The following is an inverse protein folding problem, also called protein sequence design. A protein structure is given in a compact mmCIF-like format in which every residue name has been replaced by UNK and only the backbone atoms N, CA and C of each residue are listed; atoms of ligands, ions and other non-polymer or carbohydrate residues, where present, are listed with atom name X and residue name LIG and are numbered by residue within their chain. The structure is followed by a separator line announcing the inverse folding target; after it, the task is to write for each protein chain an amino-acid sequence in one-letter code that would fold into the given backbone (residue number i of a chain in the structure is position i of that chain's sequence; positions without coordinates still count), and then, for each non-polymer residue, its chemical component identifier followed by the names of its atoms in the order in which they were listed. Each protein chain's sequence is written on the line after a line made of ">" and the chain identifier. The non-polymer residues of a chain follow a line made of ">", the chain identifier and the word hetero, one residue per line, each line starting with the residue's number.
data_IF_440760273690
#
_entry.id   IF_440760273690
#
_cell.length_a   1.000
_cell.length_b   1.000
_cell.length_c   1.000
_cell.angle_alpha   90.00
_cell.angle_beta   90.00
_cell.angle_gamma   90.00
#
_symmetry.space_group_name_H-M   'P 1'
#
loop_
_entity.id
_entity.type
_entity.pdbx_description
1 polymer ?
#
# COMPACT_ATOMS: atom_id res chain seq x y z
N UNK A 1 16.77 -37.07 6.72
CA UNK A 1 17.95 -35.85 6.77
C UNK A 1 16.80 -34.59 6.21
N UNK A 2 17.33 -33.85 7.17
CA UNK A 2 16.48 -32.19 6.61
C UNK A 2 17.34 -31.81 5.46
N UNK A 3 15.85 -31.35 4.59
CA UNK A 3 16.39 -30.79 3.07
C UNK A 3 17.28 -29.73 2.67
N UNK A 4 17.92 -28.72 2.10
CA UNK A 4 18.27 -28.13 1.98
C UNK A 4 17.93 -26.82 2.35
N UNK A 5 16.86 -26.41 2.25
CA UNK A 5 15.73 -25.39 2.20
C UNK A 5 15.74 -25.44 4.08
N UNK A 6 15.23 -26.43 4.98
CA UNK A 6 15.34 -26.17 5.83
C UNK A 6 16.46 -26.10 6.58
N UNK A 7 17.78 -26.76 6.23
CA UNK A 7 19.06 -26.32 6.50
C UNK A 7 19.42 -25.00 6.59
N UNK A 8 19.08 -24.23 5.53
CA UNK A 8 19.35 -22.85 5.03
C UNK A 8 18.64 -21.42 5.81
N UNK A 9 17.17 -22.20 6.51
CA UNK A 9 16.57 -21.76 7.40
C UNK A 9 17.21 -21.53 8.87
N UNK A 10 17.21 -22.72 9.20
CA UNK A 10 18.23 -22.68 10.44
C UNK A 10 19.31 -21.74 10.83
N UNK A 11 19.81 -21.64 9.40
CA UNK A 11 20.99 -20.23 9.68
C UNK A 11 20.61 -19.00 9.85
N UNK A 12 19.33 -18.50 9.12
CA UNK A 12 19.12 -17.46 9.18
C UNK A 12 18.69 -16.47 10.55
N UNK A 13 18.86 -15.34 10.77
CA UNK A 13 18.63 -14.47 11.91
C UNK A 13 17.43 -13.98 11.97
N UNK A 14 16.67 -14.14 12.91
CA UNK A 14 15.10 -13.81 12.87
C UNK A 14 15.15 -12.22 13.40
N UNK A 15 14.60 -11.73 12.48
CA UNK A 15 13.62 -10.13 12.56
C UNK A 15 12.24 -10.24 13.02
N UNK A 16 11.86 -9.58 14.44
CA UNK A 16 10.87 -9.22 14.13
C UNK A 16 10.04 -7.80 13.96
N UNK A 17 8.96 -8.14 12.81
CA UNK A 17 8.31 -7.54 11.68
C UNK A 17 6.82 -7.01 12.26
N UNK A 18 6.66 -5.75 13.10
CA UNK A 18 4.96 -5.43 13.22
C UNK A 18 4.72 -4.95 11.88
N UNK A 19 2.99 -4.97 12.08
CA UNK A 19 2.12 -4.28 11.21
C UNK A 19 1.01 -4.13 11.96
N UNK A 20 0.12 -3.78 10.89
CA UNK A 20 -1.23 -3.41 11.09
C UNK A 20 -1.98 -4.23 9.76
N UNK A 21 -3.07 -4.60 10.18
CA UNK A 21 -3.94 -5.14 8.82
C UNK A 21 -4.45 -4.41 8.12
N UNK A 22 -3.97 -4.69 6.75
CA UNK A 22 -4.38 -3.83 5.54
C UNK A 22 -4.54 -4.70 3.80
N UNK A 23 -5.47 -5.94 4.14
CA UNK A 23 -5.87 -6.74 2.79
C UNK A 23 -6.22 -5.62 1.47
N UNK A 24 -5.13 -6.54 0.80
CA UNK A 24 -4.60 -7.90 0.13
C UNK A 24 -3.17 -7.78 0.54
N UNK A 25 -2.76 -6.67 1.06
CA UNK A 25 -0.89 -6.55 1.75
C UNK A 25 -0.82 -7.26 3.20
N UNK A 26 -1.65 -6.97 3.85
CA UNK A 26 -1.07 -7.78 5.30
C UNK A 26 -2.74 -8.23 5.73
N UNK A 27 -3.28 -9.51 5.67
CA UNK A 27 -4.06 -9.73 6.28
C UNK A 27 -4.04 -11.54 7.13
N UNK A 28 -5.06 -11.95 7.77
CA UNK A 28 -4.69 -13.28 8.78
C UNK A 28 -5.66 -14.02 7.34
N UNK A 29 -5.17 -15.45 7.38
CA UNK A 29 -6.13 -16.17 6.48
C UNK A 29 -6.70 -17.17 7.75
N UNK A 30 -7.21 -18.09 7.32
CA UNK A 30 -8.44 -18.92 7.81
C UNK A 30 -7.64 -20.05 9.16
N UNK A 31 -6.47 -19.90 9.24
CA UNK A 31 -5.59 -20.52 10.23
C UNK A 31 -4.96 -19.31 11.21
N UNK A 32 -4.73 -18.20 10.82
CA UNK A 32 -4.82 -17.59 11.82
C UNK A 32 -3.41 -16.86 11.57
N UNK A 33 -2.63 -17.31 10.34
CA UNK A 33 -1.17 -16.70 10.12
C UNK A 33 -1.19 -15.67 9.33
N UNK A 34 -0.45 -14.94 9.22
CA UNK A 34 -0.49 -13.35 8.82
C UNK A 34 0.27 -13.93 7.05
N UNK A 35 -0.80 -13.13 6.51
CA UNK A 35 0.02 -13.52 5.34
C UNK A 35 -0.95 -12.27 4.40
N UNK A 36 0.32 -12.45 3.13
CA UNK A 36 -0.46 -11.29 2.08
C UNK A 36 0.44 -10.69 0.81
N UNK A 37 0.45 -10.19 0.35
CA UNK A 37 1.06 -9.54 -0.38
C UNK A 37 2.64 -8.51 0.10
N UNK A 38 2.75 -8.04 0.91
CA UNK A 38 3.48 -7.15 1.21
C UNK A 38 4.12 -8.46 2.71
N UNK A 39 3.96 -9.34 3.05
CA UNK A 39 4.29 -10.47 3.46
C UNK A 39 5.04 -11.19 3.01
N UNK A 40 4.89 -11.44 1.62
CA UNK A 40 5.51 -12.15 0.46
C UNK A 40 6.39 -11.39 0.03
N UNK A 41 6.66 -10.23 -0.49
CA UNK A 41 7.72 -9.46 -0.58
C UNK A 41 8.80 -9.30 0.21
N UNK A 42 8.44 -9.04 1.47
CA UNK A 42 9.57 -8.79 2.49
C UNK A 42 10.18 -10.09 3.23
N UNK A 43 9.56 -11.17 3.15
CA UNK A 43 10.26 -12.90 3.23
C UNK A 43 10.64 -12.96 2.51
N UNK A 44 11.02 -12.84 1.30
CA UNK A 44 12.21 -13.67 -0.16
C UNK A 44 13.04 -12.40 0.09
N UNK A 45 12.60 -11.02 0.17
CA UNK A 45 13.75 -9.84 0.26
C UNK A 45 14.67 -10.26 1.48
N UNK A 46 13.60 -10.39 2.81
CA UNK A 46 14.86 -10.79 3.90
C UNK A 46 15.96 -11.97 3.67
N UNK A 47 15.56 -13.05 3.41
CA UNK A 47 15.93 -14.42 2.73
C UNK A 47 17.18 -13.87 2.10
N UNK A 48 17.24 -13.34 0.82
CA UNK A 48 18.20 -13.09 0.24
C UNK A 48 19.48 -12.12 1.21
N UNK A 49 19.06 -11.21 2.11
CA UNK A 49 20.04 -10.87 2.75
C UNK A 49 20.68 -11.62 4.24
N UNK A 50 20.10 -12.66 4.17
CA UNK A 50 20.34 -14.15 5.49
C UNK A 50 19.46 -13.59 6.57
N UNK A 51 18.02 -12.97 6.40
CA UNK A 51 17.16 -12.98 7.35
C UNK A 51 15.67 -13.52 7.10
N UNK A 52 15.68 -14.62 8.58
CA UNK A 52 13.71 -14.17 8.32
C UNK A 52 12.95 -13.69 9.25
N UNK A 53 11.68 -13.68 8.39
CA UNK A 53 10.61 -12.41 9.81
C UNK A 53 10.24 -13.34 10.60
N UNK A 54 9.63 -13.08 11.47
CA UNK A 54 8.75 -13.17 12.70
C UNK A 54 7.30 -12.26 12.65
N UNK A 55 6.19 -12.48 12.35
CA UNK A 55 5.30 -11.21 12.14
C UNK A 55 4.29 -11.45 12.94
N UNK A 56 4.21 -10.28 13.48
CA UNK A 56 3.22 -10.04 14.82
C UNK A 56 2.52 -8.62 14.19
N UNK A 57 1.15 -8.62 14.57
CA UNK A 57 0.19 -7.65 14.72
C UNK A 57 0.38 -6.43 15.79
N UNK A 58 0.31 -5.71 15.54
CA UNK A 58 0.72 -4.74 16.71
C UNK A 58 -0.23 -3.43 17.09
N UNK A 59 -0.43 -2.71 17.79
CA UNK A 59 -1.07 -1.64 18.24
C UNK A 59 0.08 -0.54 17.12
N UNK A 60 -0.76 0.28 15.77
CA UNK A 60 -0.01 0.88 14.85
C UNK A 60 0.63 2.33 15.61
N UNK A 61 -0.20 2.68 16.74
CA UNK A 61 0.08 3.88 17.09
C UNK A 61 1.38 3.69 18.38
N UNK A 62 1.73 2.30 18.86
CA UNK A 62 3.29 2.17 19.33
C UNK A 62 4.16 1.53 18.21
N UNK A 63 4.05 1.74 16.80
CA UNK A 63 5.26 1.78 16.04
C UNK A 63 6.79 2.23 16.72
N UNK A 64 6.50 3.00 16.85
CA UNK A 64 7.64 4.33 17.03
C UNK A 64 8.43 3.85 18.20
N UNK A 65 7.32 3.68 19.18
CA UNK A 65 7.57 3.09 20.68
C UNK A 65 8.67 1.53 21.00
N UNK A 66 7.69 0.86 19.72
CA UNK A 66 8.40 -0.53 20.11
C UNK A 66 9.45 -0.47 18.97
N UNK A 67 9.79 0.09 17.65
CA UNK A 67 11.13 0.26 17.42
C UNK A 67 12.16 0.40 18.38
N UNK A 68 11.94 2.03 19.11
CA UNK A 68 12.67 2.58 19.81
C UNK A 68 13.07 1.15 21.12
N UNK A 69 12.68 0.87 21.57
CA UNK A 69 12.72 -0.47 22.50
C UNK A 69 13.74 -1.71 22.39
N UNK A 70 13.65 -1.88 20.72
CA UNK A 70 14.44 -2.92 19.91
C UNK A 70 13.19 -3.94 20.35
N UNK A 71 12.17 -3.87 21.01
CA UNK A 71 11.07 -5.14 20.42
C UNK A 71 10.56 -5.65 19.29
N UNK A 72 10.58 -4.65 18.54
CA UNK A 72 10.45 -5.12 16.65
C UNK A 72 12.36 -4.54 15.82
N UNK A 73 11.95 -5.29 14.93
CA UNK A 73 12.77 -4.56 14.23
C UNK A 73 12.79 -3.93 13.09
N UNK A 74 11.24 -3.99 12.48
CA UNK A 74 10.64 -3.07 11.62
C UNK A 74 9.51 -3.17 11.60
N UNK A 75 8.81 -2.03 10.70
CA UNK A 75 7.37 -2.17 10.40
C UNK A 75 7.09 -2.04 9.39
N UNK A 76 5.80 -3.05 8.77
CA UNK A 76 5.74 -2.49 7.28
C UNK A 76 4.04 -2.46 7.31
N UNK A 77 3.70 -2.74 5.76
CA UNK A 77 2.40 -3.20 5.55
C UNK A 77 1.64 -1.64 4.86
N UNK A 78 1.79 -1.63 3.62
CA UNK A 78 1.78 -0.63 2.70
C UNK A 78 2.00 0.98 3.78
N UNK A 79 2.82 1.06 4.19
CA UNK A 79 3.32 2.10 4.93
C UNK A 79 4.01 3.10 3.48
N UNK A 80 3.35 4.30 3.84
CA UNK A 80 3.92 4.94 2.77
C UNK A 80 4.94 5.78 3.72
N UNK A 81 5.92 5.88 2.49
CA UNK A 81 7.32 6.65 3.12
C UNK A 81 7.21 7.98 2.93
N UNK A 82 6.13 8.09 1.86
CA UNK A 82 6.30 10.19 1.90
C UNK A 82 5.96 10.81 2.80
N UNK A 83 6.77 11.75 3.10
CA UNK A 83 5.99 12.97 4.27
C UNK A 83 6.83 12.31 6.12
N UNK A 84 7.64 11.11 5.84
CA UNK A 84 8.01 10.22 6.89
C UNK A 84 9.30 10.13 6.79
N UNK A 85 10.12 10.87 5.55
CA UNK A 85 11.29 10.51 4.86
C UNK A 85 12.67 10.18 6.38
N UNK A 86 12.44 11.34 7.23
CA UNK A 86 13.11 12.18 8.60
C UNK A 86 12.91 11.31 9.79
N UNK A 87 11.53 10.07 9.70
CA UNK A 87 11.48 9.62 11.28
C UNK A 87 11.60 8.17 11.19
N UNK A 88 12.31 7.71 10.13
CA UNK A 88 13.10 6.40 10.29
C UNK A 88 13.86 5.93 9.53
N UNK A 89 14.71 5.32 9.87
CA UNK A 89 15.83 4.61 8.43
C UNK A 89 14.82 3.65 7.60
N UNK A 90 14.84 3.54 6.36
CA UNK A 90 13.69 2.95 5.12
C UNK A 90 13.98 2.47 4.86
N UNK A 91 13.61 0.95 3.93
CA UNK A 91 14.45 0.31 3.26
C UNK A 91 13.06 0.40 2.04
N UNK A 92 13.27 0.31 0.75
CA UNK A 92 12.15 0.76 -0.19
C UNK A 92 12.55 1.92 -1.06
N UNK A 93 11.56 2.36 -1.89
CA UNK A 93 10.36 1.77 -2.12
C UNK A 93 10.82 0.85 -2.74
N UNK A 94 9.64 0.18 -2.03
CA UNK A 94 9.10 -1.88 -2.81
C UNK A 94 7.94 -1.77 -3.99
N UNK A 95 7.19 -0.84 -3.61
CA UNK A 95 5.78 -0.55 -4.01
C UNK A 95 5.03 1.10 -4.52
N UNK A 96 5.02 0.95 -5.68
CA UNK A 96 3.99 2.07 -5.56
C UNK A 96 2.72 2.13 -5.20
N UNK A 97 2.23 3.18 -4.41
CA UNK A 97 0.58 3.39 -3.89
C UNK A 97 0.13 4.22 -4.29
N UNK A 98 -1.21 4.26 -5.12
CA UNK A 98 -2.32 5.44 -5.07
C UNK A 98 -3.34 5.36 -4.85
N UNK A 99 -4.01 6.62 -4.29
CA UNK A 99 -4.94 7.08 -4.57
C UNK A 99 -5.45 7.93 -5.50
N UNK A 100 -6.74 7.34 -6.04
CA UNK A 100 -7.31 7.67 -6.80
C UNK A 100 -8.60 8.19 -7.20
N UNK A 101 -9.48 8.70 -8.23
CA UNK A 101 -10.40 8.84 -8.55
C UNK A 101 -11.01 7.99 -9.55
N UNK A 102 -12.16 7.53 -9.36
CA UNK A 102 -12.97 6.44 -10.42
C UNK A 102 -14.17 7.24 -10.24
N UNK A 103 -14.57 6.37 -12.03
CA UNK A 103 -16.04 7.18 -12.39
C UNK A 103 -16.89 5.99 -13.29
N UNK A 104 -17.96 5.97 -13.58
CA UNK A 104 -18.37 5.18 -14.52
C UNK A 104 -17.77 5.18 -16.14
N UNK A 105 -17.60 3.82 -16.26
CA UNK A 105 -17.18 4.36 -17.99
C UNK A 105 -17.96 4.77 -18.69
N UNK A 106 -18.66 5.49 -18.62
CA UNK A 106 -19.57 6.03 -19.64
C UNK A 106 -19.58 7.56 -19.20
N UNK A 107 -18.91 7.87 -17.87
CA UNK A 107 -18.21 9.24 -17.63
C UNK A 107 -17.86 10.30 -18.52
N UNK A 108 -18.28 11.55 -18.74
CA UNK A 108 -17.40 12.52 -19.29
C UNK A 108 -16.29 13.34 -18.68
N UNK A 109 -16.04 12.39 -17.31
CA UNK A 109 -14.79 12.81 -16.48
C UNK A 109 -13.43 12.07 -16.71
N UNK A 110 -12.64 12.92 -17.04
CA UNK A 110 -11.47 11.88 -17.81
C UNK A 110 -9.70 12.42 -16.83
N UNK A 111 -10.04 13.63 -16.29
CA UNK A 111 -9.05 14.39 -15.77
C UNK A 111 -9.61 14.93 -14.55
N UNK A 112 -8.41 15.08 -13.19
CA UNK A 112 -8.74 16.06 -12.34
C UNK A 112 -9.47 17.16 -12.36
N UNK A 113 -8.76 18.09 -13.46
CA UNK A 113 -9.38 19.39 -13.58
C UNK A 113 -10.97 18.96 -14.05
N UNK A 114 -11.66 17.71 -14.62
CA UNK A 114 -13.14 17.73 -14.88
C UNK A 114 -13.78 17.50 -13.58
N UNK A 115 -13.36 17.29 -12.58
CA UNK A 115 -13.93 17.03 -11.20
C UNK A 115 -14.84 18.53 -11.17
N UNK A 116 -14.45 19.58 -11.69
CA UNK A 116 -14.79 20.99 -11.50
C UNK A 116 -16.31 21.08 -11.16
N UNK A 117 -17.45 21.55 -10.37
CA UNK A 117 -18.31 21.41 -9.57
C UNK A 117 -19.26 20.42 -9.90
N UNK A 118 -18.61 19.02 -9.82
CA UNK A 118 -19.02 18.05 -9.41
C UNK A 118 -19.09 17.00 -8.00
N UNK A 119 -20.18 16.46 -7.56
CA UNK A 119 -19.81 15.37 -6.23
C UNK A 119 -19.17 14.39 -6.51
N UNK A 120 -18.43 14.33 -5.57
CA UNK A 120 -17.11 13.16 -4.72
C UNK A 120 -17.94 12.81 -3.50
N UNK A 121 -17.57 11.29 -3.90
CA UNK A 121 -17.83 10.62 -2.54
C UNK A 121 -16.41 9.94 -2.40
N UNK A 122 -15.74 9.95 -0.79
CA UNK A 122 -14.89 9.35 -0.13
C UNK A 122 -15.26 8.46 1.31
N UNK A 123 -14.58 7.68 2.13
CA UNK A 123 -14.66 7.34 3.23
C UNK A 123 -13.99 8.17 4.27
N UNK A 124 -14.49 8.30 5.04
CA UNK A 124 -14.32 9.53 6.10
C UNK A 124 -12.91 8.79 6.54
N UNK A 125 -11.79 9.97 7.32
CA UNK A 125 -10.55 9.48 7.75
C UNK A 125 -9.64 8.81 6.71
N UNK A 126 -9.75 8.50 5.47
CA UNK A 126 -9.25 8.10 4.38
C UNK A 126 -8.19 9.80 4.07
N UNK A 127 -7.05 8.88 2.98
CA UNK A 127 -5.96 10.35 2.14
C UNK A 127 -6.57 10.67 1.42
N UNK A 128 -7.83 10.17 0.45
CA UNK A 128 -8.50 11.08 -0.56
C UNK A 128 -9.52 12.09 0.39
N UNK A 129 -10.32 11.50 1.36
CA UNK A 129 -10.94 12.55 2.32
C UNK A 129 -9.84 13.65 2.51
N UNK A 130 -8.82 13.82 2.80
CA UNK A 130 -8.09 14.84 3.52
C UNK A 130 -7.40 16.06 2.25
N UNK A 131 -7.27 14.84 0.80
CA UNK A 131 -6.71 15.47 -0.01
C UNK A 131 -7.83 16.33 -0.80
N UNK A 132 -9.06 16.15 -0.29
CA UNK A 132 -10.00 16.77 -1.11
C UNK A 132 -10.75 18.01 -0.31
N UNK A 133 -10.76 17.43 0.90
CA UNK A 133 -11.43 18.00 1.99
C UNK A 133 -10.53 19.73 2.32
N UNK A 134 -9.17 19.39 2.34
CA UNK A 134 -8.06 20.40 2.75
C UNK A 134 -7.63 20.91 1.67
N UNK A 135 -8.23 20.52 0.22
CA UNK A 135 -7.42 21.00 -0.87
C UNK A 135 -6.14 20.75 -1.01
N UNK A 136 -5.52 19.68 -0.76
CA UNK A 136 -3.73 19.16 -0.55
C UNK A 136 -3.24 19.18 -2.29
N UNK A 137 -4.29 18.61 -2.89
CA UNK A 137 -3.98 18.64 -4.35
C UNK A 137 -4.29 20.08 -5.29
N UNK A 138 -3.13 20.84 -6.26
CA UNK A 138 -3.55 22.00 -6.75
C UNK A 138 -4.32 21.48 -8.27
N UNK A 139 -3.96 20.38 -8.60
CA UNK A 139 -4.66 20.05 -9.98
C UNK A 139 -6.44 19.49 -9.83
N UNK A 140 -6.62 19.46 -8.46
CA UNK A 140 -7.95 19.45 -7.93
C UNK A 140 -8.87 20.68 -7.96
N UNK A 141 -10.06 20.85 -8.85
CA UNK A 141 -10.98 22.14 -8.76
C UNK A 141 -11.66 22.14 -7.58
N UNK A 142 -12.63 23.08 -7.63
CA UNK A 142 -13.38 23.73 -6.94
C UNK A 142 -14.65 22.63 -7.25
N UNK A 143 -15.01 21.33 -5.94
CA UNK A 143 -16.04 20.82 -6.38
C UNK A 143 -17.79 20.91 -5.63
N UNK A 144 -18.25 20.65 -6.13
CA UNK A 144 -19.39 20.89 -5.65
C UNK A 144 -20.29 20.42 -4.41
N UNK A 145 -19.83 19.57 -4.18
CA UNK A 145 -19.87 18.59 -3.02
C UNK A 145 -19.13 17.53 -2.71
N UNK A 146 -18.51 17.03 -1.11
CA UNK A 146 -17.85 15.96 -0.84
C UNK A 146 -18.69 15.24 0.00
N UNK A 147 -19.07 13.86 -0.33
CA UNK A 147 -20.00 13.77 0.63
C UNK A 147 -18.62 12.47 1.22
N UNK A 148 -18.53 12.30 2.46
CA UNK A 148 -17.82 11.46 3.50
C UNK A 148 -18.43 10.14 4.19
N UNK A 149 -18.48 8.90 3.47
CA UNK A 149 -19.19 8.00 3.90
C UNK A 149 -18.83 7.42 5.61
N UNK A 150 -18.83 6.63 6.43
CA UNK A 150 -17.86 6.04 7.66
C UNK A 150 -17.67 4.82 7.08
N UNK A 151 -18.51 4.04 6.01
CA UNK A 151 -18.17 3.31 5.65
C UNK A 151 -17.37 2.75 3.91
N UNK A 152 -16.72 2.33 3.58
CA UNK A 152 -16.48 2.77 2.09
C UNK A 152 -17.17 1.43 1.11
N UNK A 153 -18.17 1.10 1.78
CA UNK A 153 -18.70 0.28 1.04
C UNK A 153 -20.30 0.69 0.01
N UNK A 154 -20.09 1.86 0.88
CA UNK A 154 -21.37 2.79 0.06
C UNK A 154 -20.89 3.28 -1.21
N UNK A 155 -19.36 3.14 -1.50
CA UNK A 155 -18.91 4.31 -2.79
C UNK A 155 -19.31 3.72 -3.65
N UNK A 156 -19.88 2.54 -3.62
CA UNK A 156 -19.87 2.30 -5.30
C UNK A 156 -21.10 1.78 -5.49
N UNK A 157 -22.55 1.88 -4.44
CA UNK A 157 -23.58 1.98 -4.95
C UNK A 157 -24.06 3.12 -4.84
N UNK A 158 -23.07 4.72 -4.45
CA UNK A 158 -23.60 5.86 -4.78
C UNK A 158 -22.81 6.10 -6.13
N UNK A 159 -22.09 5.81 -6.87
CA UNK A 159 -21.50 5.88 -7.99
C UNK A 159 -22.76 5.04 -8.93
N UNK A 160 -23.20 3.69 -8.90
CA UNK A 160 -23.84 3.31 -10.08
C UNK A 160 -25.64 3.96 -9.85
N UNK A 161 -25.77 4.36 -8.36
CA UNK A 161 -27.72 5.25 -8.65
C UNK A 161 -27.09 6.54 -9.21
N UNK A 162 -25.87 6.92 -9.27
CA UNK A 162 -26.00 8.33 -9.76
C UNK A 162 -25.81 9.63 -8.56
N UNK A 163 -26.23 8.96 -7.55
CA UNK A 163 -25.74 10.06 -6.13
C UNK A 163 -24.52 10.64 -6.43
N UNK A 164 -23.41 10.61 -6.49
CA UNK A 164 -22.38 11.07 -6.74
C UNK A 164 -21.76 10.73 -8.12
N UNK A 165 -20.85 11.86 -9.03
CA UNK A 165 -20.33 11.87 -9.87
C UNK A 165 -18.84 11.46 -10.24
N UNK A 166 -18.43 10.87 -8.84
CA UNK A 166 -16.89 10.26 -8.92
C UNK A 166 -17.45 10.17 -7.64
N UNK A 167 -15.91 8.56 -7.19
CA UNK A 167 -15.54 8.55 -5.83
C UNK A 167 -13.85 8.30 -6.01
N UNK A 168 -13.32 8.31 -4.89
CA UNK A 168 -11.99 7.84 -4.29
C UNK A 168 -11.64 7.40 -3.13
N UNK A 169 -10.99 6.62 -3.88
CA UNK A 169 -9.95 5.39 -2.72
C UNK A 169 -8.52 5.31 -3.26
N UNK A 170 -7.96 4.30 -2.64
CA UNK A 170 -6.96 3.58 -2.55
C UNK A 170 -7.17 2.82 -4.16
N UNK A 171 -6.15 2.65 -5.16
CA UNK A 171 -6.29 2.17 -6.35
C UNK A 171 -6.91 0.80 -5.92
N UNK A 172 -6.11 -0.26 -5.17
CA UNK A 172 -6.44 -1.54 -5.11
C UNK A 172 -7.47 -1.58 -4.56
N UNK A 173 -8.42 -1.06 -3.75
CA UNK A 173 -9.60 -0.88 -3.71
C UNK A 173 -10.79 -1.39 -4.86
N UNK A 174 -10.50 -0.61 -5.78
CA UNK A 174 -11.51 -0.49 -7.03
C UNK A 174 -11.09 -1.64 -7.83
N UNK A 175 -9.83 -1.96 -8.07
CA UNK A 175 -9.09 -3.33 -8.46
C UNK A 175 -9.80 -4.61 -7.66
N UNK A 176 -9.96 -4.84 -6.49
CA UNK A 176 -10.20 -5.91 -5.88
C UNK A 176 -11.69 -6.07 -6.14
N UNK A 177 -12.79 -4.41 -5.95
CA UNK A 177 -14.08 -5.09 -6.29
C UNK A 177 -14.16 -4.98 -7.22
N UNK A 178 -13.63 -4.97 -9.01
CA UNK A 178 -13.67 -5.61 -10.07
C UNK A 178 -13.21 -6.54 -10.07
N UNK A 179 -12.69 -7.36 -9.62
CA UNK A 179 -12.91 -8.26 -9.23
C UNK A 179 -12.87 -9.60 -8.90
N UNK A 180 -13.79 -8.89 -7.80
CA UNK A 180 -14.30 -10.20 -6.99
C UNK A 180 -15.88 -10.09 -7.20
N UNK A 181 -16.67 -9.00 -7.79
CA UNK A 181 -17.94 -8.32 -7.74
C UNK A 181 -18.16 -8.33 -9.42
N UNK A 182 -17.12 -7.91 -10.12
CA UNK A 182 -17.27 -7.77 -11.97
C UNK A 182 -17.75 -6.17 -12.31
N UNK A 183 -17.60 -5.32 -11.49
CA UNK A 183 -18.02 -3.76 -11.42
C UNK A 183 -16.84 -3.26 -12.47
N UNK A 184 -17.40 -2.63 -13.35
CA UNK A 184 -16.61 -1.67 -14.01
C UNK A 184 -16.43 -0.29 -13.58
N UNK A 185 -15.63 0.25 -13.59
CA UNK A 185 -14.90 1.71 -13.24
C UNK A 185 -13.90 2.12 -14.34
N UNK A 186 -13.97 3.62 -14.38
CA UNK A 186 -13.03 3.95 -15.06
C UNK A 186 -12.23 5.33 -14.28
N UNK A 187 -10.79 4.52 -13.58
CA UNK A 187 -9.81 5.14 -13.27
C UNK A 187 -9.30 6.00 -14.23
N UNK A 188 -9.08 7.21 -13.09
CA UNK A 188 -8.84 8.66 -13.97
C UNK A 188 -6.76 8.09 -13.91
N UNK A 189 -6.24 8.73 -14.89
CA UNK A 189 -5.18 8.09 -15.29
C UNK A 189 -3.95 9.33 -14.02
N UNK A 190 -4.46 10.50 -14.25
CA UNK A 190 -4.11 10.83 -12.96
C UNK A 190 -4.01 10.78 -11.31
N UNK A 191 -3.72 10.08 -10.54
CA UNK A 191 -3.80 10.26 -9.18
C UNK A 191 -4.18 11.65 -8.10
N UNK A 192 -4.50 11.35 -7.44
CA UNK A 192 -4.72 12.50 -6.40
C UNK A 192 -3.76 12.71 -5.68
N UNK A 193 -2.85 10.93 -5.35
CA UNK A 193 -1.32 10.70 -4.64
C UNK A 193 -0.56 9.89 -4.89
N UNK A 194 0.25 10.31 -5.06
CA UNK A 194 1.15 8.45 -5.64
C UNK A 194 2.63 8.61 -4.63
N UNK A 195 2.32 7.56 -3.77
CA UNK A 195 3.63 7.37 -2.73
C UNK A 195 4.14 5.90 -2.62
N UNK A 196 5.70 5.87 -2.23
CA UNK A 196 6.23 4.45 -1.95
C UNK A 196 6.00 4.20 -0.97
N UNK A 197 5.65 3.04 -1.14
CA UNK A 197 6.04 1.65 0.43
C UNK A 197 6.91 1.25 0.59
N UNK A 198 7.69 1.47 1.90
CA UNK A 198 8.61 1.06 2.70
C UNK A 198 8.29 0.10 3.62
N UNK A 199 9.91 -0.38 4.14
CA UNK A 199 9.67 -1.26 5.56
C UNK A 199 10.95 -0.21 6.69
N UNK A 200 10.26 -0.02 7.28
CA UNK A 200 10.87 1.08 8.35
C UNK A 200 11.45 0.80 9.49
N UNK A 201 12.83 0.99 9.90
CA UNK A 201 13.44 0.92 11.10
C UNK A 201 13.72 2.13 11.82
N UNK A 202 14.01 1.48 13.63
CA UNK A 202 14.30 2.98 13.83
C UNK A 202 15.26 4.42 13.02
N UNK A 203 14.70 5.37 13.26
CA UNK A 203 15.87 5.99 13.81
C UNK A 203 17.28 6.51 13.80
N UNK A 204 17.55 5.48 14.61
CA UNK A 204 18.51 5.19 15.58
C UNK A 204 19.47 4.05 14.92
N UNK A 205 19.28 3.01 13.80
CA UNK A 205 19.37 2.00 13.72
C UNK A 205 20.49 2.21 12.93
N UNK A 206 21.84 1.40 13.29
CA UNK A 206 23.16 1.21 12.69
C UNK A 206 23.57 0.02 12.15
N UNK A 207 22.62 -0.77 12.28
CA UNK A 207 22.43 -2.01 11.56
C UNK A 207 23.01 -2.10 9.94
N UNK A 208 22.23 -1.20 9.13
CA UNK A 208 22.65 -1.50 8.03
C UNK A 208 21.70 -1.99 6.93
N UNK A 209 20.90 -2.90 7.58
CA UNK A 209 19.49 -3.80 7.05
C UNK A 209 18.69 -3.08 5.67
N UNK A 210 18.21 -1.73 6.69
CA UNK A 210 17.64 -1.07 5.44
C UNK A 210 18.57 -1.12 3.98
N UNK A 211 20.06 -0.36 4.26
CA UNK A 211 20.46 -0.29 2.78
C UNK A 211 20.36 -1.76 2.04
N UNK A 212 20.63 -3.02 2.54
CA UNK A 212 20.47 -4.50 2.23
C UNK A 212 19.08 -4.45 1.89
N UNK A 213 18.19 -4.26 2.67
CA UNK A 213 16.97 -4.29 2.22
C UNK A 213 16.65 -3.66 1.06
N UNK A 214 16.61 -2.52 0.89
CA UNK A 214 16.34 -1.55 -0.24
C UNK A 214 17.38 -2.34 -1.59
N UNK A 215 18.47 -3.09 -1.81
CA UNK A 215 19.20 -3.32 -2.25
C UNK A 215 18.49 -4.99 -3.00
N UNK A 216 17.89 -5.70 -2.08
CA UNK A 216 16.66 -6.91 -2.18
C UNK A 216 15.44 -6.37 -3.07
N UNK A 217 15.11 -5.43 -2.62
CA UNK A 217 13.91 -4.99 -3.61
C UNK A 217 13.93 -4.49 -5.10
N UNK A 218 14.87 -4.00 -5.48
CA UNK A 218 15.44 -3.42 -6.39
C UNK A 218 16.14 -4.96 -7.10
N UNK A 219 16.77 -5.75 -6.47
CA UNK A 219 17.36 -7.02 -7.15
C UNK A 219 15.83 -8.06 -7.56
N UNK A 220 14.95 -8.04 -6.53
CA UNK A 220 13.51 -8.46 -7.02
C UNK A 220 12.56 -8.04 -8.03
N UNK A 221 12.82 -6.70 -8.16
CA UNK A 221 11.93 -5.71 -9.48
C UNK A 221 13.16 -6.01 -10.73
N UNK A 222 14.25 -6.35 -10.40
CA UNK A 222 14.84 -6.56 -12.05
C UNK A 222 14.62 -7.66 -12.51
N UNK A 223 14.81 -8.77 -11.35
CA UNK A 223 15.23 -10.51 -12.35
C UNK A 223 13.23 -10.62 -11.88
N UNK A 224 12.21 -9.91 -11.87
CA UNK A 224 10.98 -10.13 -12.11
C UNK A 224 10.03 -10.75 -11.16
N UNK A 225 10.88 -11.34 -9.92
CA UNK A 225 9.82 -11.70 -8.67
C UNK A 225 9.06 -10.27 -8.11
N UNK A 226 9.24 -9.53 -8.23
CA UNK A 226 8.38 -8.66 -7.44
C UNK A 226 7.05 -8.56 -8.04
N UNK A 227 7.32 -8.39 -9.67
CA UNK A 227 6.25 -8.56 -10.54
C UNK A 227 5.29 -9.97 -10.39
N UNK A 228 6.01 -10.96 -10.18
CA UNK A 228 5.58 -11.88 -10.40
C UNK A 228 4.43 -12.37 -8.92
N UNK A 229 5.32 -11.96 -7.57
CA UNK A 229 4.92 -11.94 -6.56
C UNK A 229 2.99 -11.02 -6.40
N UNK A 230 3.52 -9.52 -6.74
CA UNK A 230 2.30 -8.70 -7.53
C UNK A 230 1.18 -9.14 -8.15
N UNK A 231 1.31 -9.83 -9.22
CA UNK A 231 0.50 -10.98 -10.12
C UNK A 231 -0.27 -11.50 -9.74
N UNK A 232 -0.21 -12.49 -8.25
CA UNK A 232 -0.50 -13.27 -7.30
C UNK A 232 -2.23 -12.86 -6.88
N UNK A 233 -1.51 -11.24 -6.35
CA UNK A 233 -3.29 -10.67 -6.23
C UNK A 233 -3.88 -9.78 -6.84
N UNK A 234 -3.50 -8.77 -7.81
CA UNK A 234 -3.72 -8.10 -9.03
C UNK A 234 -3.34 -8.70 -10.21
N UNK A 235 -4.34 -8.08 -11.55
CA UNK A 235 -4.58 -8.55 -12.51
C UNK A 235 -3.42 -7.60 -13.15
N UNK A 236 -3.47 -6.88 -12.93
CA UNK A 236 -2.42 -5.86 -13.78
C UNK A 236 -1.51 -5.32 -12.40
N UNK A 237 -0.26 -5.82 -12.63
CA UNK A 237 0.73 -5.03 -11.55
C UNK A 237 1.33 -3.91 -11.83
N UNK A 238 1.36 -3.79 -13.10
CA UNK A 238 1.89 -2.38 -13.64
C UNK A 238 1.86 -1.08 -12.84
N UNK A 239 0.49 -0.76 -12.09
CA UNK A 239 0.89 0.80 -11.24
C UNK A 239 1.38 0.45 -10.05
N UNK A 240 1.45 -0.33 -9.43
CA UNK A 240 2.60 -1.11 -8.60
C UNK A 240 3.88 -1.23 -8.67
N UNK A 241 4.33 -1.46 -9.57
CA UNK A 241 5.93 -1.36 -9.96
C UNK A 241 6.82 -0.08 -10.48
N UNK A 242 5.81 0.92 -11.08
CA UNK A 242 6.54 2.34 -11.11
C UNK A 242 6.78 3.29 -10.36
N UNK A 243 7.98 3.14 -9.73
CA UNK A 243 8.51 3.77 -8.36
C UNK A 243 9.32 5.16 -8.56
N UNK A 244 9.35 5.25 -10.26
CA UNK A 244 9.94 6.21 -10.42
C UNK A 244 10.39 8.07 -9.93
N UNK A 245 10.64 8.45 -9.10
CA UNK A 245 10.72 9.68 -8.29
C UNK A 245 10.00 9.70 -7.30
N UNK A 246 9.68 8.53 -6.75
CA UNK A 246 8.75 8.05 -5.49
C UNK A 246 9.97 7.81 -4.40
N UNK A 247 9.52 8.28 -3.02
CA UNK A 247 10.55 8.42 -2.05
C UNK A 247 9.24 7.95 -0.86
#
# INVERSE_FOLDING_TARGET
>A
GLDASQAKDDNLKTLNVGSDLYPPFVYTDEYGDIVGLDVEILTEALTRIGYKPKYQLIDWEKKKELLASGELDCVMGSFSMTGRENEYRWAGPYLASRQVVAVDPQSDIYTLADLEDKIVAVQSTTKPEDILLNRKNENVPQIKELYSFSDGSYLNPALVEGLVDAIAAHESSFLTYEKDYGVAYRILDEPLLEVGLGTAFDINDTRGIDVKLTHAYQEMLADGTMERLVSKYFDDPSPFLNMEGLS
#
